data_IF_454510749949
#
_entry.id   IF_454510749949
#
_cell.length_a   1.000
_cell.length_b   1.000
_cell.length_c   1.000
_cell.angle_alpha   90.00
_cell.angle_beta   90.00
_cell.angle_gamma   90.00
#
_symmetry.space_group_name_H-M   'P 1'
#
loop_
_entity.id
_entity.type
_entity.pdbx_description
1 polymer ?
#
# COMPACT_ATOMS: atom_id res chain seq x y z
N UNK A 1 -6.85 -0.21 3.16
CA UNK A 1 -8.29 0.31 2.37
C UNK A 1 -8.88 -1.25 1.36
N UNK A 2 -10.16 -1.59 1.00
CA UNK A 2 -10.12 -2.33 0.37
C UNK A 2 -9.74 -1.77 -1.30
N UNK A 3 -9.02 -2.80 -2.10
CA UNK A 3 -8.61 -2.33 -3.64
C UNK A 3 -9.41 -3.08 -4.71
N UNK A 4 -10.09 -2.45 -5.25
CA UNK A 4 -10.79 -3.51 -6.92
C UNK A 4 -9.85 -3.25 -7.38
N UNK A 5 -9.29 -4.44 -8.30
CA UNK A 5 -8.78 -4.03 -9.68
C UNK A 5 -9.26 -4.82 -10.42
N UNK A 6 -10.11 -4.18 -11.80
CA UNK A 6 -10.68 -5.10 -12.90
C UNK A 6 -9.98 -4.66 -14.17
N UNK A 7 -9.31 -6.25 -14.32
CA UNK A 7 -8.42 -5.79 -15.97
C UNK A 7 -9.12 -6.72 -17.03
N UNK A 8 -9.21 -6.07 -18.08
CA UNK A 8 -10.07 -6.75 -19.19
C UNK A 8 -9.12 -8.00 -19.86
N UNK A 9 -7.70 -8.10 -19.13
CA UNK A 9 -7.04 -9.49 -19.84
C UNK A 9 -6.08 -9.89 -18.58
N UNK A 10 -5.89 -8.82 -17.66
CA UNK A 10 -4.73 -9.34 -16.65
C UNK A 10 -5.81 -9.99 -15.67
N UNK A 11 -5.01 -9.86 -14.39
CA UNK A 11 -5.63 -10.35 -12.97
C UNK A 11 -6.42 -9.12 -12.12
N UNK A 12 -8.09 -9.64 -12.52
CA UNK A 12 -8.62 -9.56 -11.60
C UNK A 12 -8.73 -9.53 -10.09
N UNK A 13 -8.92 -8.83 -9.50
CA UNK A 13 -8.25 -8.97 -7.61
C UNK A 13 -9.08 -8.11 -6.64
N UNK A 14 -9.86 -8.57 -5.57
CA UNK A 14 -10.40 -8.38 -4.81
C UNK A 14 -9.36 -7.84 -3.42
N UNK A 15 -8.53 -7.05 -2.81
CA UNK A 15 -7.61 -7.07 -2.40
C UNK A 15 -8.08 -6.01 -0.80
N UNK A 16 -8.13 -7.14 0.07
CA UNK A 16 -8.40 -6.46 1.79
C UNK A 16 -7.68 -5.41 1.98
N UNK A 17 -7.85 -4.31 3.18
CA UNK A 17 -7.27 -3.44 3.80
C UNK A 17 -5.82 -3.84 3.98
N UNK A 18 -5.70 -5.07 4.72
CA UNK A 18 -4.72 -5.82 5.17
C UNK A 18 -3.18 -6.46 3.83
N UNK A 19 -3.62 -6.19 2.88
CA UNK A 19 -2.68 -6.91 1.71
C UNK A 19 -3.40 -8.30 1.54
N UNK A 20 -4.44 -8.77 2.19
CA UNK A 20 -5.14 -10.71 1.71
C UNK A 20 -5.43 -9.98 -0.06
N UNK A 21 -5.72 -11.13 -0.25
CA UNK A 21 -6.38 -11.50 -1.67
C UNK A 21 -7.70 -11.90 -0.99
N UNK A 22 -8.80 -11.09 -1.09
CA UNK A 22 -10.03 -12.10 -0.73
C UNK A 22 -10.69 -12.41 -1.88
N UNK A 23 -10.41 -12.50 -3.42
CA UNK A 23 -10.62 -12.96 -4.58
C UNK A 23 -9.92 -12.46 -5.66
N UNK A 24 -9.75 -13.45 -6.31
CA UNK A 24 -8.73 -13.49 -8.21
C UNK A 24 -9.42 -14.21 -9.04
N UNK A 25 -9.26 -13.23 -10.25
CA UNK A 25 -9.79 -14.67 -11.47
C UNK A 25 -8.59 -15.14 -11.92
N UNK A 26 -8.76 -15.70 -12.66
CA UNK A 26 -7.10 -16.46 -13.61
C UNK A 26 -7.35 -15.10 -14.70
N UNK A 27 -5.74 -15.63 -15.25
CA UNK A 27 -5.77 -14.65 -16.11
C UNK A 27 -6.45 -15.50 -17.43
N UNK A 28 -6.10 -14.92 -18.58
CA UNK A 28 -6.83 -15.11 -19.66
C UNK A 28 -8.01 -15.68 -20.10
N UNK A 29 -8.65 -15.79 -18.87
CA UNK A 29 -10.43 -16.64 -18.66
C UNK A 29 -11.28 -15.56 -18.75
N UNK A 30 -12.47 -15.57 -18.89
CA UNK A 30 -13.44 -15.06 -19.22
C UNK A 30 -14.44 -15.66 -17.14
N UNK A 31 -13.94 -14.59 -16.13
CA UNK A 31 -14.42 -14.94 -14.82
C UNK A 31 -14.90 -13.74 -14.24
N UNK A 32 -16.51 -13.95 -13.26
CA UNK A 32 -16.53 -12.92 -12.73
C UNK A 32 -16.58 -12.71 -11.28
N UNK A 33 -15.81 -11.98 -11.06
CA UNK A 33 -15.49 -12.08 -9.36
C UNK A 33 -16.09 -11.17 -8.18
N UNK A 34 -16.91 -11.51 -7.18
CA UNK A 34 -18.02 -10.99 -6.79
C UNK A 34 -17.19 -11.39 -4.61
N UNK A 35 -16.93 -10.25 -3.83
CA UNK A 35 -16.87 -10.28 -2.79
C UNK A 35 -17.97 -9.07 -2.03
N UNK A 36 -18.27 -9.46 -1.14
CA UNK A 36 -18.60 -8.28 0.25
C UNK A 36 -17.20 -7.54 0.69
N UNK A 37 -17.91 -5.52 0.48
CA UNK A 37 -16.69 -5.62 0.85
C UNK A 37 -17.36 -4.08 1.98
N UNK A 38 -16.77 -3.90 2.92
CA UNK A 38 -16.68 -2.97 4.07
C UNK A 38 -15.79 -1.62 3.71
N UNK A 39 -17.33 -0.41 3.67
CA UNK A 39 -16.44 0.62 3.54
C UNK A 39 -15.76 1.01 5.02
N UNK A 40 -13.92 1.29 5.23
CA UNK A 40 -13.41 1.05 5.91
C UNK A 40 -13.33 2.69 6.35
N UNK A 41 -13.81 3.65 7.38
CA UNK A 41 -13.49 4.94 7.83
C UNK A 41 -12.67 4.98 8.82
N UNK A 42 -11.25 5.88 8.21
CA UNK A 42 -9.96 6.22 9.20
C UNK A 42 -8.84 6.27 8.49
N UNK A 43 -7.90 7.09 8.54
CA UNK A 43 -6.42 7.59 8.33
C UNK A 43 -5.48 7.37 8.45
N UNK A 44 -4.81 6.00 8.08
CA UNK A 44 -3.75 5.41 8.35
C UNK A 44 -2.31 6.67 8.70
N UNK A 45 -1.66 6.08 9.59
CA UNK A 45 -0.52 7.47 9.91
C UNK A 45 0.69 7.79 8.82
N UNK A 46 0.39 6.96 7.81
CA UNK A 46 1.20 7.36 6.75
C UNK A 46 0.46 7.77 5.42
N UNK A 47 -1.12 7.93 5.45
CA UNK A 47 -1.88 8.93 4.87
C UNK A 47 -1.71 10.19 5.82
N UNK A 48 -1.85 10.59 7.36
CA UNK A 48 -1.81 11.66 8.05
C UNK A 48 -0.21 11.94 7.80
N UNK A 49 0.75 11.49 7.49
CA UNK A 49 2.46 12.01 7.90
C UNK A 49 3.20 12.19 6.48
N UNK A 50 2.42 11.32 5.55
CA UNK A 50 3.16 10.26 4.10
C UNK A 50 4.37 10.39 4.77
N UNK A 51 5.08 10.62 3.86
CA UNK A 51 6.81 10.10 4.44
C UNK A 51 7.52 11.13 4.81
N UNK A 52 6.67 12.14 6.02
CA UNK A 52 7.92 13.11 6.81
C UNK A 52 8.52 12.33 7.93
N UNK A 53 7.78 11.61 8.58
CA UNK A 53 8.98 10.51 9.65
C UNK A 53 10.11 9.80 9.00
N UNK A 54 10.19 9.56 8.04
CA UNK A 54 11.22 8.69 6.82
C UNK A 54 11.93 9.75 6.33
N UNK A 55 11.72 10.58 5.94
CA UNK A 55 12.90 11.83 5.30
C UNK A 55 13.43 12.08 6.58
N UNK A 56 12.32 12.78 7.48
CA UNK A 56 13.23 13.69 8.92
C UNK A 56 14.30 12.62 9.23
N UNK A 57 13.93 10.84 9.92
CA UNK A 57 15.10 10.16 10.21
C UNK A 57 16.17 9.98 9.55
N UNK A 58 15.56 9.92 8.21
CA UNK A 58 17.08 9.74 7.13
C UNK A 58 17.76 10.54 7.15
N UNK A 59 17.16 12.39 7.32
CA UNK A 59 18.11 13.26 7.54
C UNK A 59 18.74 13.51 8.71
N UNK A 60 18.17 12.93 9.90
CA UNK A 60 18.99 12.89 11.15
C UNK A 60 20.20 12.10 10.99
N UNK A 61 19.57 10.61 10.59
CA UNK A 61 21.23 9.97 10.41
C UNK A 61 22.20 10.27 9.24
N UNK A 62 21.68 10.88 8.35
CA UNK A 62 22.98 11.56 7.55
C UNK A 62 23.84 12.80 8.28
N UNK A 63 22.84 14.06 9.15
CA UNK A 63 23.73 14.82 9.70
C UNK A 63 24.24 14.36 10.81
N UNK A 64 24.17 12.86 11.42
CA UNK A 64 24.92 12.37 12.45
C UNK A 64 26.23 11.93 11.99
N UNK A 65 26.14 11.08 11.38
CA UNK A 65 27.26 10.41 10.37
C UNK A 65 28.47 11.56 9.77
N UNK A 66 27.86 12.83 9.11
CA UNK A 66 28.35 14.48 8.55
C UNK A 66 29.12 14.57 9.88
N UNK A 67 28.24 15.16 10.66
CA UNK A 67 29.28 15.31 12.28
C UNK A 67 30.35 14.82 12.73
N UNK A 68 30.24 13.51 12.23
CA UNK A 68 30.98 12.10 13.06
C UNK A 68 32.29 12.36 12.14
N UNK A 69 32.09 12.74 11.25
CA UNK A 69 33.46 12.31 9.79
C UNK A 69 34.22 13.82 9.75
N UNK A 70 33.58 15.03 10.26
CA UNK A 70 34.34 16.30 10.73
C UNK A 70 34.77 16.57 11.84
N UNK A 71 34.28 15.77 12.91
CA UNK A 71 35.23 16.15 14.57
C UNK A 71 36.48 14.74 14.09
#
# INVERSE_FOLDING_TARGET
RYVLRATNTGISAIIAPDGTLKARSRQFETETISAEVEPRHGATPYVRWGNWPVVSGALLVVGVLLWRIRV
#
